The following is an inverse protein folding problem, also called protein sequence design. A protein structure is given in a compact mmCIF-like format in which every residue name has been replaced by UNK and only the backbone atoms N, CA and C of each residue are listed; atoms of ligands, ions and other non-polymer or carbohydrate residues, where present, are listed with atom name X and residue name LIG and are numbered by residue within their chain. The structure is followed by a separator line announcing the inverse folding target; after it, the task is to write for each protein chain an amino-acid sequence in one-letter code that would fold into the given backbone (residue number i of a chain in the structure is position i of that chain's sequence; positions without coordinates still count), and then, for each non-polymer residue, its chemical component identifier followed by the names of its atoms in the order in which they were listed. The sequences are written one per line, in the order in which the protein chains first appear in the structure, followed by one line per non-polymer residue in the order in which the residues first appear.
data_IF_199204860344
#
_entry.id   IF_199204860344
#
_cell.length_a   1.000
_cell.length_b   1.000
_cell.length_c   1.000
_cell.angle_alpha   90.00
_cell.angle_beta   90.00
_cell.angle_gamma   90.00
#
_symmetry.space_group_name_H-M   'P 1'
#
loop_
_entity.id
_entity.type
_entity.pdbx_description
1 polymer ?
#
# COMPACT_ATOMS: atom_id res chain seq x y z
N UNK A 1 16.89 13.94 -6.45
CA UNK A 1 15.43 14.13 -5.81
C UNK A 1 15.83 14.98 -4.75
N UNK A 2 15.38 16.29 -5.15
CA UNK A 2 15.00 17.36 -3.87
C UNK A 2 14.84 17.18 -2.86
N UNK A 3 14.99 17.94 -1.51
CA UNK A 3 14.37 17.63 0.11
C UNK A 3 12.76 17.43 -0.28
N UNK A 4 12.40 18.62 -1.13
CA UNK A 4 11.03 18.39 -1.33
C UNK A 4 10.29 17.42 -1.94
N UNK A 5 10.90 16.84 -3.42
CA UNK A 5 10.05 15.79 -3.23
C UNK A 5 10.52 14.75 -2.72
N UNK A 6 11.08 14.12 -1.56
CA UNK A 6 11.36 13.40 -1.13
C UNK A 6 10.38 14.01 -0.02
N UNK A 7 9.79 14.90 0.49
CA UNK A 7 8.80 15.03 1.34
C UNK A 7 7.26 14.87 0.86
N UNK A 8 6.97 15.30 -0.69
CA UNK A 8 6.01 14.53 -1.50
C UNK A 8 5.91 13.17 -1.52
N UNK A 9 7.06 12.41 -2.01
CA UNK A 9 6.92 10.78 -1.78
C UNK A 9 6.71 10.63 -0.66
N UNK A 10 7.21 10.55 0.40
CA UNK A 10 6.81 10.23 1.66
C UNK A 10 5.48 10.66 2.42
N UNK A 11 4.80 11.73 2.21
CA UNK A 11 3.54 12.06 2.08
C UNK A 11 2.59 11.93 1.62
N UNK A 12 2.57 11.43 0.23
CA UNK A 12 1.50 10.59 -0.54
C UNK A 12 1.74 8.82 -0.01
N UNK A 13 3.35 8.37 0.47
CA UNK A 13 2.96 6.87 1.04
C UNK A 13 2.41 7.03 2.71
N UNK A 14 2.47 8.06 3.47
CA UNK A 14 1.79 8.08 4.44
C UNK A 14 0.22 8.01 3.95
N UNK A 15 -0.23 8.70 3.92
CA UNK A 15 -1.55 8.75 2.99
C UNK A 15 -2.29 7.45 2.40
N UNK A 16 -1.31 6.94 1.75
CA UNK A 16 -1.92 5.27 1.02
C UNK A 16 -1.39 4.54 2.15
N UNK A 17 -0.58 4.43 3.16
CA UNK A 17 -0.60 3.69 4.31
C UNK A 17 -1.64 3.95 5.54
N UNK A 18 -2.06 5.08 5.74
CA UNK A 18 -3.15 5.42 6.57
C UNK A 18 -4.46 4.57 5.78
N UNK A 19 -4.71 4.91 4.69
CA UNK A 19 -5.78 4.01 3.93
C UNK A 19 -5.87 2.76 3.90
N UNK A 20 -4.52 2.02 3.77
CA UNK A 20 -4.24 0.74 3.61
C UNK A 20 -4.78 0.24 5.35
N UNK A 21 -4.34 1.01 6.49
CA UNK A 21 -4.59 0.32 7.82
C UNK A 21 -6.08 0.42 7.83
N UNK A 22 -6.74 1.52 7.72
CA UNK A 22 -8.01 1.22 7.51
C UNK A 22 -9.12 0.36 6.77
N UNK A 23 -8.59 -0.04 5.72
CA UNK A 23 -9.03 -1.11 4.82
C UNK A 23 -8.19 -2.27 5.80
N UNK A 24 -7.53 -2.40 6.28
CA UNK A 24 -7.02 -3.90 7.01
C UNK A 24 -7.96 -3.97 8.26
N UNK A 25 -8.03 -2.54 8.73
CA UNK A 25 -8.80 -2.74 10.05
C UNK A 25 -10.36 -3.59 9.54
N UNK A 26 -10.90 -3.10 8.55
CA UNK A 26 -12.10 -3.70 8.10
C UNK A 26 -12.13 -5.05 7.51
N UNK A 27 -10.88 -5.14 7.34
CA UNK A 27 -10.39 -6.87 6.48
C UNK A 27 -10.37 -7.57 7.91
N UNK A 28 -10.31 -7.03 8.92
CA UNK A 28 -9.91 -7.95 10.12
C UNK A 28 -11.18 -7.79 11.25
N UNK A 29 -12.04 -6.97 11.03
CA UNK A 29 -12.86 -7.28 11.70
C UNK A 29 -14.26 -8.01 10.78
N UNK A 30 -14.06 -8.11 9.57
CA UNK A 30 -14.92 -8.50 8.80
C UNK A 30 -14.85 -10.09 8.60
N UNK A 31 -13.34 -10.65 8.85
CA UNK A 31 -12.45 -12.27 8.69
C UNK A 31 -12.62 -12.84 10.41
N UNK A 32 -12.88 -11.36 10.99
CA UNK A 32 -13.34 -12.10 12.77
C UNK A 32 -13.60 -13.87 13.54
N UNK A 33 -13.99 -14.57 12.51
CA UNK A 33 -14.21 -15.52 12.60
C UNK A 33 -12.97 -16.75 12.86
N UNK A 34 -11.76 -16.29 11.91
CA UNK A 34 -10.67 -16.46 11.96
C UNK A 34 -9.41 -15.65 12.56
N UNK A 35 -9.03 -16.24 13.47
CA UNK A 35 -7.64 -15.57 14.35
C UNK A 35 -6.57 -14.92 13.71
N UNK A 36 -6.39 -15.62 12.25
CA UNK A 36 -5.02 -15.20 11.60
C UNK A 36 -5.37 -13.90 11.19
N UNK A 37 -6.24 -12.78 11.08
CA UNK A 37 -6.72 -11.55 10.32
C UNK A 37 -6.29 -10.23 11.47
N UNK A 38 -6.36 -10.80 12.54
CA UNK A 38 -6.35 -9.73 13.75
C UNK A 38 -5.12 -8.50 13.31
N UNK A 39 -3.86 -9.64 13.18
CA UNK A 39 -2.95 -8.22 12.55
C UNK A 39 -2.96 -7.68 11.26
N UNK A 40 -4.05 -7.69 10.20
CA UNK A 40 -3.99 -8.11 8.71
C UNK A 40 -3.51 -6.53 8.34
N UNK A 41 -4.02 -5.14 9.33
CA UNK A 41 -3.99 -4.20 9.26
C UNK A 41 -2.59 -3.24 9.17
N UNK A 42 -1.39 -4.43 9.42
CA UNK A 42 -0.38 -3.94 9.75
C UNK A 42 0.10 -4.24 8.58
N UNK A 43 0.45 -5.11 8.05
CA UNK A 43 1.35 -5.37 6.60
C UNK A 43 0.04 -4.87 5.54
N UNK A 44 -1.22 -4.66 5.30
CA UNK A 44 -1.82 -3.73 4.51
C UNK A 44 -1.29 -2.41 4.90
N UNK A 45 -1.19 -1.47 6.28
CA UNK A 45 -0.52 -0.29 5.66
C UNK A 45 0.94 0.03 5.41
N UNK A 46 1.84 -0.96 6.06
CA UNK A 46 3.27 -1.12 5.40
C UNK A 46 3.22 -0.96 3.52
N UNK A 47 2.17 -2.07 3.30
CA UNK A 47 2.52 -2.61 1.73
C UNK A 47 1.69 -1.23 1.24
N UNK A 48 0.62 -0.55 1.41
CA UNK A 48 0.54 0.54 0.70
C UNK A 48 1.08 1.70 0.84
N UNK A 49 1.80 1.82 2.03
CA UNK A 49 3.19 3.04 2.23
C UNK A 49 3.54 2.87 1.74
N UNK A 50 4.50 1.63 0.86
CA UNK A 50 5.94 1.21 0.56
C UNK A 50 5.72 1.56 -1.80
N UNK A 51 4.15 0.65 -2.00
CA UNK A 51 3.85 1.02 -3.09
C UNK A 51 3.32 2.03 -3.33
N UNK A 52 2.31 3.00 -2.78
CA UNK A 52 2.26 4.61 -2.86
C UNK A 52 3.82 5.34 -3.15
N UNK A 53 4.65 5.72 -2.00
CA UNK A 53 5.56 5.59 -1.78
C UNK A 53 6.59 5.75 -2.95
N UNK A 54 6.60 4.39 -3.76
CA UNK A 54 7.35 4.03 -4.78
C UNK A 54 6.52 4.54 -6.28
N UNK A 55 5.51 4.44 -6.33
CA UNK A 55 4.93 4.88 -7.27
C UNK A 55 4.72 6.70 -7.11
N UNK A 56 4.53 7.38 -6.49
CA UNK A 56 5.10 9.07 -6.54
C UNK A 56 6.43 8.94 -6.57
N UNK A 57 7.42 8.01 -6.37
CA UNK A 57 8.62 8.58 -6.55
C UNK A 57 8.89 8.19 -8.44
N UNK A 58 8.42 7.22 -8.60
CA UNK A 58 8.44 6.77 -10.00
C UNK A 58 7.59 7.73 -10.95
N UNK A 59 6.72 7.71 -11.13
CA UNK A 59 5.77 8.68 -12.41
C UNK A 59 6.17 10.14 -11.63
N UNK A 60 6.69 10.39 -10.32
CA UNK A 60 6.02 11.93 -10.21
C UNK A 60 7.78 12.72 -10.05
N UNK A 61 8.32 12.33 -9.07
CA UNK A 61 9.62 12.72 -8.77
C UNK A 61 10.40 12.46 -9.62
N UNK A 62 10.35 11.00 -9.95
CA UNK A 62 11.71 11.06 -10.68
C UNK A 62 11.70 11.66 -12.59
N UNK A 63 10.33 12.00 -12.89
CA UNK A 63 10.17 12.32 -13.71
C UNK A 63 10.41 14.31 -13.89
N UNK A 64 9.81 14.54 -12.20
CA UNK A 64 9.75 15.91 -12.07
C UNK A 64 8.38 16.31 -12.66
N UNK A 65 7.22 15.90 -13.07
CA UNK A 65 6.57 15.93 -14.22
C UNK A 65 5.29 15.78 -13.19
N UNK A 66 4.20 16.68 -12.48
CA UNK A 66 3.46 16.90 -11.72
C UNK A 66 1.67 17.36 -12.55
N UNK A 67 1.12 15.95 -12.20
CA UNK A 67 -0.17 16.11 -13.07
C UNK A 67 -0.87 15.05 -12.37
N UNK A 68 -2.37 15.69 -12.68
CA UNK A 68 -3.39 15.01 -11.81
C UNK A 68 -3.29 13.41 -12.26
N UNK A 69 -3.40 13.30 -14.14
CA UNK A 69 -3.59 11.99 -14.40
C UNK A 69 -2.13 11.05 -13.81
N UNK A 70 -0.65 11.40 -13.63
CA UNK A 70 0.02 10.69 -12.86
C UNK A 70 0.01 10.11 -11.71
N UNK A 71 -0.51 11.45 -10.48
CA UNK A 71 -1.42 10.94 -9.72
C UNK A 71 -2.52 9.92 -9.07
N UNK A 72 -3.82 10.16 -10.17
CA UNK A 72 -4.61 8.74 -10.68
C UNK A 72 -3.89 7.51 -10.70
N UNK A 73 -2.98 7.60 -11.41
CA UNK A 73 -2.21 5.97 -12.22
C UNK A 73 -1.36 5.69 -11.05
N UNK A 74 -0.49 6.65 -10.40
CA UNK A 74 0.03 6.19 -9.45
C UNK A 74 -0.45 5.82 -8.01
N UNK A 75 -1.82 6.23 -7.64
CA UNK A 75 -2.58 5.93 -6.20
C UNK A 75 -3.48 4.58 -6.66
N UNK A 76 -3.39 4.30 -8.11
CA UNK A 76 -4.13 2.87 -8.95
C UNK A 76 -3.20 1.79 -8.75
N UNK A 77 -2.47 2.23 -8.91
CA UNK A 77 -1.12 1.05 -9.16
C UNK A 77 -0.54 0.82 -7.79
N UNK A 78 -0.68 1.73 -6.65
CA UNK A 78 -0.29 1.91 -5.57
C UNK A 78 -1.45 1.02 -4.63
N UNK A 79 -2.51 0.73 -5.00
CA UNK A 79 -3.70 0.11 -4.55
C UNK A 79 -3.38 -1.35 -5.18
N UNK A 80 -3.11 -1.53 -6.40
CA UNK A 80 -2.82 -3.76 -6.95
C UNK A 80 -1.56 -3.58 -5.85
N UNK A 81 -0.65 -3.04 -6.55
CA UNK A 81 0.77 -3.26 -5.56
C UNK A 81 0.83 -3.77 -4.69
N UNK A 82 -0.05 -2.43 -3.54
CA UNK A 82 -0.39 -2.91 -1.94
C UNK A 82 -1.05 -3.89 -1.71
N UNK A 83 -1.38 -4.83 -2.13
CA UNK A 83 -2.25 -5.77 -1.66
C UNK A 83 -1.36 -6.86 -2.16
N UNK A 84 -0.45 -7.10 -3.19
CA UNK A 84 0.92 -7.86 -3.16
C UNK A 84 1.70 -7.29 -2.27
N UNK A 85 2.47 -6.17 -1.59
CA UNK A 85 2.86 -6.53 -1.14
C UNK A 85 2.52 -6.59 0.92
N UNK A 86 1.42 -6.42 1.01
CA UNK A 86 0.40 -7.18 1.88
C UNK A 86 0.60 -8.24 1.94
N UNK A 87 0.24 -9.11 1.25
CA UNK A 87 0.30 -10.75 1.22
C UNK A 87 2.05 -11.14 1.37
N UNK A 88 2.68 -10.45 0.80
CA UNK A 88 3.94 -11.12 0.44
C UNK A 88 4.92 -10.86 2.25
N UNK A 89 4.38 -9.92 3.06
CA UNK A 89 4.66 -9.40 3.99
C UNK A 89 3.69 -10.11 5.45
N UNK A 90 2.86 -10.72 5.25
CA UNK A 90 2.07 -11.26 5.75
C UNK A 90 2.28 -12.96 5.90
N UNK A 91 3.10 -13.68 4.74
CA UNK A 91 3.02 -15.02 4.25
C UNK A 91 4.76 -15.04 5.04
N UNK A 92 5.90 -14.16 4.63
CA UNK A 92 6.61 -14.16 5.22
C UNK A 92 6.98 -13.60 6.57
N UNK A 93 5.64 -12.61 7.04
CA UNK A 93 5.84 -12.81 8.91
C UNK A 93 5.15 -14.27 9.44
N UNK A 94 4.27 -14.75 9.13
CA UNK A 94 4.06 -16.07 9.38
C UNK A 94 4.96 -17.59 9.51
N UNK A 95 5.73 -17.23 8.55
CA UNK A 95 6.98 -18.32 8.12
C UNK A 95 8.25 -17.69 9.00
N UNK A 96 8.63 -16.78 9.55
CA UNK A 96 9.50 -16.02 10.38
C UNK A 96 8.93 -16.51 11.49
N UNK A 97 7.80 -16.04 11.94
CA UNK A 97 7.22 -16.35 13.24
C UNK A 97 7.16 -17.83 13.78
N UNK A 98 6.98 -18.60 12.50
CA UNK A 98 7.08 -20.13 13.18
C UNK A 98 8.43 -21.28 13.36
N UNK A 99 9.41 -19.84 12.09
CA UNK A 99 10.96 -20.72 12.33
C UNK A 99 11.23 -20.43 13.74
N UNK A 100 10.73 -19.19 14.20
CA UNK A 100 10.99 -18.82 15.57
C UNK A 100 10.53 -19.53 16.92
N UNK A 101 9.73 -20.38 16.53
CA UNK A 101 8.72 -21.20 17.29
C UNK A 101 7.58 -20.09 18.60
N UNK A 102 7.23 -19.02 17.45
CA UNK A 102 6.04 -18.05 18.20
C UNK A 102 4.70 -18.82 18.01
N UNK A 103 4.95 -20.04 16.82
CA UNK A 103 3.44 -21.04 16.73
C UNK A 103 3.62 -22.00 16.27
N UNK A 104 2.52 -23.32 17.00
CA UNK A 104 2.64 -24.64 16.95
C UNK A 104 1.66 -24.97 15.24
N UNK A 105 1.36 -24.39 14.60
CA UNK A 105 1.09 -24.60 13.33
C UNK A 105 1.68 -24.52 12.69
N UNK A 106 2.05 -25.77 10.81
CA UNK A 106 2.94 -25.92 10.38
C UNK A 106 3.12 -24.43 9.35
N UNK A 107 4.37 -23.89 9.33
CA UNK A 107 4.94 -23.17 8.07
C UNK A 107 4.05 -22.65 7.16
N UNK A 108 3.44 -21.68 6.75
CA UNK A 108 2.81 -21.28 5.70
C UNK A 108 3.77 -21.44 4.16
N UNK A 109 4.10 -22.52 4.13
CA UNK A 109 5.35 -22.67 2.85
C UNK A 109 6.75 -22.00 3.02
N UNK A 110 7.68 -22.17 2.02
CA UNK A 110 8.90 -21.65 2.41
C UNK A 110 8.67 -20.40 1.35
N UNK A 111 9.68 -19.51 2.15
CA UNK A 111 9.69 -17.82 1.56
C UNK A 111 9.68 -17.19 -0.10
N UNK A 112 9.95 -18.41 -1.13
CA UNK A 112 9.79 -18.18 -2.24
C UNK A 112 8.67 -18.55 -2.61
N UNK A 113 8.10 -19.93 -2.16
CA UNK A 113 6.38 -20.23 -2.21
C UNK A 113 5.95 -19.12 -2.12
N UNK A 114 5.90 -18.15 -1.12
CA UNK A 114 5.61 -17.14 -0.67
C UNK A 114 5.13 -16.08 -1.61
N UNK A 115 5.98 -16.08 -2.62
CA UNK A 115 6.06 -14.95 -3.78
C UNK A 115 4.65 -15.44 -4.49
N UNK A 116 4.30 -16.95 -4.98
CA UNK A 116 3.48 -16.89 -6.09
C UNK A 116 2.33 -16.94 -4.90
N UNK A 117 2.25 -17.61 -3.34
CA UNK A 117 1.23 -16.84 -2.47
C UNK A 117 0.85 -16.20 -2.43
N UNK A 118 1.48 -14.98 -2.15
CA UNK A 118 1.08 -13.87 -2.18
C UNK A 118 0.42 -13.07 -4.01
N UNK A 119 0.94 -13.80 -5.12
CA UNK A 119 -0.06 -13.48 -6.21
C UNK A 119 -1.32 -14.32 -6.19
N UNK A 120 -1.25 -15.01 -5.73
CA UNK A 120 -2.65 -15.63 -6.14
C UNK A 120 -3.61 -15.09 -4.67
N UNK A 121 -3.47 -14.55 -3.85
CA UNK A 121 -3.97 -14.04 -2.54
C UNK A 121 -4.42 -12.50 -3.03
N UNK A 122 -3.49 -11.74 -3.74
CA UNK A 122 -3.73 -10.44 -4.32
C UNK A 122 -4.94 -10.61 -5.39
N UNK A 123 -4.50 -11.70 -6.31
CA UNK A 123 -5.92 -11.78 -7.63
C UNK A 123 -7.15 -11.92 -7.04
N UNK A 124 -7.07 -12.43 -6.10
CA UNK A 124 -8.10 -12.81 -5.42
C UNK A 124 -9.28 -11.34 -4.57
N UNK A 125 -8.06 -10.86 -3.76
CA UNK A 125 -8.13 -9.66 -2.90
C UNK A 125 -8.51 -8.26 -3.85
N UNK A 126 -7.74 -8.38 -5.37
CA UNK A 126 -8.56 -7.65 -5.90
C UNK A 126 -9.37 -7.96 -7.18
N UNK A 127 -9.97 -9.19 -6.87
CA UNK A 127 -11.40 -9.31 -7.29
C UNK A 127 -12.55 -9.06 -5.93
N UNK A 128 -12.59 -9.24 -4.84
CA UNK A 128 -13.29 -8.98 -3.86
C UNK A 128 -13.13 -7.55 -3.33
N UNK A 129 -12.13 -6.82 -3.49
CA UNK A 129 -12.11 -5.31 -2.80
C UNK A 129 -11.05 -4.63 -3.46
N UNK A 130 -10.76 -5.30 -5.01
CA UNK A 130 -10.33 -4.04 -6.15
C UNK A 130 -10.75 -2.97 -6.66
N UNK A 131 -12.23 -3.12 -6.50
CA UNK A 131 -13.27 -2.05 -7.17
C UNK A 131 -13.25 -1.15 -5.58
N UNK A 132 -12.80 -1.15 -4.44
CA UNK A 132 -12.75 0.03 -3.64
C UNK A 132 -11.29 0.08 -3.56
N UNK A 133 -10.32 -0.68 -3.47
CA UNK A 133 -8.68 -0.27 -3.30
C UNK A 133 -7.79 0.49 -4.56
N UNK A 134 -8.42 0.08 -5.63
CA UNK A 134 -8.14 0.74 -7.16
C UNK A 134 -8.57 2.25 -7.05
N UNK A 135 -9.97 2.25 -7.15
CA UNK A 135 -11.00 3.71 -7.24
C UNK A 135 -10.09 4.57 -5.92
N UNK A 136 -10.36 4.01 -4.82
CA UNK A 136 -9.47 4.57 -3.52
C UNK A 136 -8.43 5.52 -3.60
N UNK A 137 -7.47 4.57 -4.05
CA UNK A 137 -6.09 5.01 -4.27
C UNK A 137 -6.09 5.68 -5.28
N UNK A 138 -6.45 5.71 -6.65
CA UNK A 138 -6.56 6.60 -7.75
C UNK A 138 -7.16 8.36 -7.45
N UNK A 139 -7.86 8.12 -6.14
CA UNK A 139 -8.90 9.60 -5.57
C UNK A 139 -7.84 10.13 -4.63
N UNK A 140 -7.42 9.08 -4.06
CA UNK A 140 -6.09 9.72 -2.90
C UNK A 140 -4.76 10.74 -3.98
N UNK A 141 -4.92 9.49 -4.93
CA UNK A 141 -3.63 10.27 -5.48
C UNK A 141 -3.82 11.21 -7.23
N UNK A 142 -4.99 11.70 -7.26
CA UNK A 142 -5.74 12.59 -7.81
C UNK A 142 -5.34 14.14 -6.87
N UNK A 143 -6.44 13.67 -5.76
CA UNK A 143 -6.35 14.62 -4.73
C UNK A 143 -4.82 15.17 -4.28
N UNK A 144 -4.53 14.53 -3.81
CA UNK A 144 -2.81 14.57 -3.34
C UNK A 144 -1.96 15.38 -4.63
N UNK A 145 -2.14 14.96 -5.47
CA UNK A 145 -1.68 15.59 -6.93
C UNK A 145 -1.90 17.25 -7.07
N UNK A 146 -3.53 16.94 -7.24
CA UNK A 146 -3.90 18.24 -6.76
C UNK A 146 -3.94 19.52 -6.01
N UNK A 147 -4.20 19.09 -4.73
CA UNK A 147 -3.07 19.50 -3.29
C UNK A 147 -1.66 20.44 -3.61
N UNK A 148 -0.73 19.39 -3.83
CA UNK A 148 0.53 19.63 -4.55
C UNK A 148 0.86 20.83 -5.11
N UNK A 149 0.22 20.61 -6.33
CA UNK A 149 -0.14 21.68 -7.08
C UNK A 149 -0.18 23.11 -6.55
N UNK A 150 -1.31 22.95 -6.38
CA UNK A 150 -1.77 24.19 -4.66
C UNK A 150 -0.86 24.85 -4.76
N UNK A 151 -0.45 24.34 -3.25
CA UNK A 151 1.39 24.04 -2.51
C UNK A 151 2.00 24.86 -3.57
N UNK A 152 2.61 24.51 -4.50
CA UNK A 152 3.58 24.66 -5.50
C UNK A 152 3.46 26.39 -5.85
N UNK A 153 1.93 26.71 -6.48
CA UNK A 153 1.46 27.46 -7.09
C UNK A 153 1.30 28.75 -5.92
N UNK A 154 1.00 28.61 -4.75
CA UNK A 154 1.07 30.02 -4.04
C UNK A 154 2.27 30.64 -3.49
N UNK A 155 2.38 31.59 -4.11
CA UNK A 155 3.51 32.32 -3.55
C UNK A 155 4.23 32.28 -2.07
N UNK A 156 5.18 32.43 -1.45
CA UNK A 156 5.73 32.24 -0.30
C UNK A 156 5.67 33.39 0.03
N UNK A 157 4.75 34.13 0.68
CA UNK A 157 4.11 35.42 1.51
C UNK A 157 3.63 34.59 2.94
N UNK A 158 4.59 35.10 3.73
CA UNK A 158 4.93 34.84 4.88
C UNK A 158 6.28 34.78 5.14
#
# INVERSE_FOLDING_TARGET
MTREDRKYVLGFGAVCGVFGIACGIVVAIVALPNTDYRYFFVPAGVGAFLTGAFNWWLFIARKSKLSVGRGILAGALAGIGGQYICWLLLLWGTWTAWKLGLYSTTSVGDPLNALWGAAMFTAFSLFLMGWITVPGGAILGASFAALQRRLQARPANG
#
